data_IF_832920389351
#
_entry.id   IF_832920389351
#
_cell.length_a   1.000
_cell.length_b   1.000
_cell.length_c   1.000
_cell.angle_alpha   90.00
_cell.angle_beta   90.00
_cell.angle_gamma   90.00
#
_symmetry.space_group_name_H-M   'P 1'
#
loop_
_entity.id
_entity.type
_entity.pdbx_description
1 polymer ?
#
# COMPACT_ATOMS: atom_id res chain seq x y z
N UNK A 1 30.28 -10.83 -3.71
CA UNK A 1 29.09 -11.43 -5.29
C UNK A 1 28.42 -10.29 -5.40
N UNK A 2 28.25 -9.38 -6.07
CA UNK A 2 27.22 -8.34 -6.64
C UNK A 2 25.98 -8.83 -6.31
N UNK A 3 25.23 -9.19 -5.81
CA UNK A 3 24.02 -9.25 -6.31
C UNK A 3 23.34 -8.74 -6.94
N UNK A 4 22.98 -9.09 -8.16
CA UNK A 4 22.12 -8.27 -9.53
C UNK A 4 21.06 -7.68 -9.19
N UNK A 5 20.56 -6.41 -8.92
CA UNK A 5 19.33 -6.19 -8.71
C UNK A 5 18.33 -6.36 -9.78
N UNK A 6 17.60 -7.30 -9.51
CA UNK A 6 16.59 -7.83 -10.87
C UNK A 6 16.17 -6.90 -11.43
N UNK A 7 16.35 -6.37 -12.83
CA UNK A 7 16.02 -5.75 -13.48
C UNK A 7 14.21 -6.13 -13.73
N UNK A 8 13.75 -5.01 -14.60
CA UNK A 8 12.21 -5.44 -14.59
C UNK A 8 12.12 -6.30 -15.92
N UNK A 9 11.47 -7.36 -15.92
CA UNK A 9 10.98 -8.15 -16.63
C UNK A 9 9.63 -8.22 -17.14
N UNK A 10 9.43 -7.42 -18.37
CA UNK A 10 7.93 -7.36 -18.91
C UNK A 10 7.61 -8.56 -19.23
N UNK A 11 7.92 -9.76 -19.62
CA UNK A 11 7.70 -11.16 -20.15
C UNK A 11 7.17 -11.61 -19.25
N UNK A 12 7.44 -11.20 -17.76
CA UNK A 12 6.49 -11.95 -16.12
C UNK A 12 5.75 -11.23 -15.52
N UNK A 13 5.37 -10.18 -16.84
CA UNK A 13 3.93 -9.53 -16.80
C UNK A 13 2.58 -10.80 -16.63
N UNK A 14 1.51 -10.18 -15.71
CA UNK A 14 0.47 -11.10 -15.97
C UNK A 14 -0.67 -9.83 -16.16
N UNK A 15 -1.04 -9.77 -17.40
CA UNK A 15 -1.66 -8.33 -17.71
C UNK A 15 -3.70 -8.87 -16.90
N UNK A 16 -3.98 -8.07 -16.43
CA UNK A 16 -5.14 -7.85 -16.32
C UNK A 16 -6.19 -7.15 -16.76
N UNK A 17 -5.77 -6.46 -17.96
CA UNK A 17 -6.25 -5.57 -19.15
C UNK A 17 -7.45 -4.56 -18.84
N UNK A 18 -7.26 -3.93 -17.12
CA UNK A 18 -7.95 -2.91 -16.66
C UNK A 18 -9.60 -3.83 -16.08
N UNK A 19 -9.42 -4.93 -15.64
CA UNK A 19 -10.44 -5.65 -15.07
C UNK A 19 -10.94 -4.79 -13.80
N UNK A 20 -10.14 -4.12 -13.24
CA UNK A 20 -10.77 -3.27 -12.14
C UNK A 20 -10.51 -1.74 -12.77
N UNK A 21 -11.44 -0.93 -12.66
CA UNK A 21 -11.91 0.55 -13.13
C UNK A 21 -11.02 1.07 -12.04
N UNK A 22 -10.31 2.35 -12.43
CA UNK A 22 -9.49 3.44 -11.47
C UNK A 22 -10.78 4.04 -10.83
N UNK A 23 -10.77 4.96 -10.01
CA UNK A 23 -11.82 5.58 -9.01
C UNK A 23 -11.19 7.21 -9.55
N UNK A 24 -11.51 7.78 -10.48
CA UNK A 24 -11.66 9.46 -10.61
C UNK A 24 -12.62 10.05 -10.05
N UNK A 25 -12.28 10.85 -8.59
CA UNK A 25 -12.72 11.60 -7.63
C UNK A 25 -13.99 11.92 -8.49
N UNK A 26 -15.43 12.31 -8.17
CA UNK A 26 -15.72 13.39 -9.04
C UNK A 26 -17.26 13.94 -7.64
N UNK A 27 -16.92 13.21 -6.35
CA UNK A 27 -17.53 13.26 -5.29
C UNK A 27 -17.38 14.16 -4.56
N UNK A 28 -17.71 15.25 -3.76
CA UNK A 28 -17.31 15.73 -2.46
C UNK A 28 -16.96 14.93 -1.26
N UNK A 29 -16.40 15.14 -0.59
CA UNK A 29 -15.81 14.42 0.42
C UNK A 29 -16.64 14.44 1.66
N UNK A 30 -17.31 13.64 2.32
CA UNK A 30 -18.06 14.09 3.74
C UNK A 30 -17.48 13.45 4.98
N UNK A 31 -18.04 14.52 6.17
CA UNK A 31 -17.17 14.09 6.96
C UNK A 31 -17.46 12.81 7.90
N UNK A 32 -16.64 12.30 8.47
CA UNK A 32 -16.91 10.70 8.94
C UNK A 32 -17.97 10.78 10.13
N UNK A 33 -18.39 11.64 10.95
CA UNK A 33 -19.01 11.94 11.63
C UNK A 33 -21.04 11.51 11.69
N UNK A 34 -21.05 11.57 9.74
CA UNK A 34 -22.23 11.71 9.31
C UNK A 34 -22.35 10.30 8.30
N UNK A 35 -21.30 9.96 8.13
CA UNK A 35 -21.42 8.12 7.76
C UNK A 35 -21.91 6.88 9.08
N UNK A 36 -22.93 6.11 8.12
CA UNK A 36 -23.36 5.41 9.09
C UNK A 36 -22.70 3.95 8.75
N UNK A 37 -21.51 4.12 8.81
CA UNK A 37 -20.38 2.52 8.90
C UNK A 37 -20.20 1.70 10.35
N UNK A 38 -19.66 1.06 10.55
CA UNK A 38 -19.64 0.14 11.62
C UNK A 38 -18.03 0.38 12.21
N UNK A 39 -17.84 0.50 13.53
CA UNK A 39 -16.56 0.70 14.27
C UNK A 39 -15.98 0.21 13.91
N UNK A 40 -16.22 -0.98 13.24
CA UNK A 40 -14.86 -2.08 12.74
C UNK A 40 -14.20 -1.57 10.98
N UNK A 41 -15.25 -1.22 10.63
CA UNK A 41 -14.77 -0.30 9.30
C UNK A 41 -13.64 -0.20 9.36
N UNK A 42 -12.70 -0.66 8.15
CA UNK A 42 -11.21 -0.20 8.19
C UNK A 42 -11.45 1.24 6.70
N UNK A 43 -10.41 2.02 6.98
CA UNK A 43 -9.98 2.93 6.51
C UNK A 43 -8.60 3.21 5.77
N UNK A 44 -8.31 4.08 4.87
CA UNK A 44 -7.05 4.39 5.05
C UNK A 44 -6.72 5.91 4.75
N UNK A 45 -6.05 6.42 5.14
CA UNK A 45 -5.75 7.81 5.42
C UNK A 45 -4.58 8.44 5.57
N UNK A 46 -4.72 9.34 4.32
CA UNK A 46 -3.08 9.89 3.39
C UNK A 46 -3.42 11.29 4.16
N UNK A 47 -2.11 11.96 4.62
CA UNK A 47 -1.62 13.21 4.52
C UNK A 47 -2.05 14.00 2.69
N UNK A 48 -2.58 14.16 2.01
CA UNK A 48 -3.07 15.32 0.85
C UNK A 48 -3.13 16.54 1.08
N UNK A 49 -2.29 17.16 0.82
CA UNK A 49 -1.91 18.96 0.62
C UNK A 49 -1.65 19.48 2.24
N UNK A 50 -2.45 19.83 3.04
CA UNK A 50 -2.35 20.58 4.31
C UNK A 50 -3.37 19.51 5.89
N UNK A 51 -4.15 18.52 5.36
CA UNK A 51 -4.75 17.79 5.65
C UNK A 51 -4.88 16.26 5.30
N UNK A 52 -5.64 15.55 6.49
CA UNK A 52 -5.92 14.07 6.32
C UNK A 52 -7.47 13.48 6.01
N UNK A 53 -6.76 13.32 4.36
CA UNK A 53 -8.32 12.68 3.52
C UNK A 53 -8.44 11.34 3.86
N UNK A 54 -9.76 10.39 4.31
CA UNK A 54 -10.10 9.59 4.94
C UNK A 54 -11.09 8.60 3.30
N UNK A 55 -10.04 7.37 3.00
CA UNK A 55 -11.07 6.29 2.49
C UNK A 55 -11.44 5.19 2.67
N UNK A 56 -12.36 4.46 2.48
CA UNK A 56 -13.07 3.14 2.81
C UNK A 56 -12.04 2.01 1.89
N UNK A 57 -11.41 1.34 3.03
CA UNK A 57 -10.53 0.20 2.57
C UNK A 57 -10.94 -0.83 1.72
N UNK A 58 -12.17 -1.12 2.07
CA UNK A 58 -12.86 -1.97 0.88
C UNK A 58 -13.10 -1.63 -0.84
N UNK A 59 -13.17 -0.29 -0.73
CA UNK A 59 -13.72 0.66 -2.38
C UNK A 59 -12.12 0.89 -2.74
N UNK A 60 -11.01 1.38 -2.02
CA UNK A 60 -9.70 1.27 -2.20
C UNK A 60 -9.19 -0.35 -2.96
N UNK A 61 -9.58 -1.15 -2.06
CA UNK A 61 -9.18 -2.52 -2.65
C UNK A 61 -9.95 -2.91 -3.59
N UNK A 62 -10.92 -1.77 -4.33
CA UNK A 62 -11.74 -3.01 -5.58
C UNK A 62 -11.17 -2.12 -7.16
N UNK A 63 -11.00 -0.86 -6.38
CA UNK A 63 -9.73 0.67 -7.40
C UNK A 63 -8.84 0.29 -7.81
N UNK A 64 -8.13 -0.51 -6.65
CA UNK A 64 -6.61 -0.26 -6.36
C UNK A 64 -5.72 0.96 -6.73
N UNK A 65 -6.71 1.81 -7.96
CA UNK A 65 -5.82 3.09 -7.96
C UNK A 65 -7.40 4.43 -7.47
N UNK A 66 -6.96 5.32 -7.02
CA UNK A 66 -7.58 6.54 -6.64
C UNK A 66 -7.05 7.78 -7.14
N UNK A 67 -7.67 8.71 -7.78
CA UNK A 67 -7.18 9.78 -8.50
C UNK A 67 -8.49 11.40 -8.38
N UNK A 68 -7.66 12.06 -7.72
CA UNK A 68 -8.45 13.51 -7.14
C UNK A 68 -7.63 14.84 -7.25
N UNK A 69 -8.30 15.77 -7.15
CA UNK A 69 -7.86 17.04 -6.54
C UNK A 69 -8.27 17.54 -5.27
N UNK A 70 -7.23 17.81 -4.56
CA UNK A 70 -7.61 18.72 -3.57
C UNK A 70 -7.54 19.65 -3.56
N UNK A 71 -8.15 20.80 -2.70
CA UNK A 71 -7.73 22.25 -2.66
C UNK A 71 -6.58 22.90 -4.25
N UNK A 72 -6.82 22.58 -4.97
CA UNK A 72 -6.23 22.86 -6.42
C UNK A 72 -4.83 21.72 -6.52
N UNK A 73 -4.69 20.81 -5.57
CA UNK A 73 -3.23 19.59 -5.55
C UNK A 73 -3.87 18.46 -6.12
N UNK A 74 -3.46 18.03 -7.46
CA UNK A 74 -3.68 16.51 -8.26
C UNK A 74 -3.22 15.55 -6.79
N UNK A 75 -3.84 13.95 -6.48
CA UNK A 75 -3.00 13.15 -5.78
C UNK A 75 -4.14 11.67 -6.53
N UNK A 76 -3.43 11.24 -5.92
CA UNK A 76 -3.34 9.29 -6.23
C UNK A 76 -3.04 8.58 -5.10
N UNK A 77 -4.11 7.68 -5.24
CA UNK A 77 -3.73 6.39 -4.07
C UNK A 77 -3.71 5.39 -4.87
N UNK A 78 -2.62 4.85 -4.61
CA UNK A 78 -2.21 2.87 -5.10
C UNK A 78 -2.34 1.91 -3.75
N UNK A 79 -3.44 0.87 -4.15
CA UNK A 79 -3.08 0.06 -3.20
C UNK A 79 -3.09 -1.77 -4.03
N UNK A 80 -2.63 -2.48 -3.43
CA UNK A 80 -2.51 -3.61 -3.41
C UNK A 80 -3.28 -4.42 -2.60
N UNK A 81 -4.31 -5.27 -2.87
CA UNK A 81 -5.17 -5.93 -1.93
C UNK A 81 -4.26 -6.93 -1.18
N UNK A 82 -3.41 -7.61 -2.61
CA UNK A 82 -2.99 -9.44 -1.82
C UNK A 82 -1.55 -9.14 -1.04
N UNK A 83 -0.87 -7.73 -1.66
CA UNK A 83 0.35 -7.46 -0.81
C UNK A 83 -0.11 -6.62 0.95
N UNK A 84 -0.94 -6.19 1.03
CA UNK A 84 -1.97 -5.29 1.90
C UNK A 84 -0.94 -3.82 1.99
N UNK A 85 -0.70 -3.55 0.94
CA UNK A 85 0.46 -2.60 0.99
C UNK A 85 0.25 -1.08 0.06
N UNK A 86 -0.29 -0.12 0.21
CA UNK A 86 -0.12 1.46 -0.72
C UNK A 86 0.33 2.18 -0.23
N UNK A 87 0.01 3.54 -0.98
CA UNK A 87 1.14 4.91 -0.62
C UNK A 87 -0.06 5.89 -1.34
N UNK A 88 -0.12 6.95 -0.80
CA UNK A 88 0.06 8.53 -1.05
C UNK A 88 0.52 8.38 -2.28
N UNK A 89 0.48 9.30 -3.75
CA UNK A 89 1.30 9.97 -3.74
C UNK A 89 0.98 10.75 -5.21
N UNK A 90 1.55 11.57 -6.14
CA UNK A 90 1.38 12.95 -7.14
C UNK A 90 1.26 11.99 -8.72
N UNK A 91 -0.13 12.04 -9.43
CA UNK A 91 0.11 11.76 -10.65
C UNK A 91 0.56 12.93 -11.54
N UNK A 92 1.41 13.62 -11.01
CA UNK A 92 2.02 14.81 -11.94
C UNK A 92 3.23 14.65 -12.50
N UNK A 93 3.78 14.54 -13.87
CA UNK A 93 4.58 14.55 -14.04
C UNK A 93 4.85 15.33 -15.25
N UNK A 94 6.43 16.34 -14.76
CA UNK A 94 7.00 17.11 -15.80
C UNK A 94 6.12 18.40 -15.90
N UNK A 95 4.92 18.45 -14.92
CA UNK A 95 3.89 19.51 -14.60
C UNK A 95 2.57 19.28 -15.18
N UNK A 96 2.11 17.98 -15.84
CA UNK A 96 0.79 17.55 -16.48
C UNK A 96 0.21 16.60 -15.55
N UNK A 97 -1.02 16.69 -15.38
CA UNK A 97 -2.07 15.23 -14.40
C UNK A 97 -1.74 14.58 -15.44
N UNK A 98 -1.46 13.54 -15.16
CA UNK A 98 -0.97 12.04 -16.14
C UNK A 98 -3.10 11.34 -15.11
N UNK A 99 -3.27 10.05 -16.18
CA UNK A 99 -4.37 9.39 -15.62
C UNK A 99 -3.46 7.74 -15.60
N UNK A 100 -4.24 7.53 -14.57
CA UNK A 100 -3.21 6.13 -14.14
C UNK A 100 -4.57 5.03 -13.78
N UNK A 101 -3.75 3.61 -14.27
CA UNK A 101 -5.10 2.62 -13.87
C UNK A 101 -3.65 1.45 -13.25
N UNK A 102 -4.69 0.55 -12.92
CA UNK A 102 -4.15 -0.73 -12.75
C UNK A 102 -3.99 -1.49 -14.29
N UNK A 103 -2.84 -2.05 -14.63
CA UNK A 103 -2.58 -3.04 -15.36
C UNK A 103 -2.17 -4.33 -16.14
N UNK A 104 -1.84 -4.60 -14.65
CA UNK A 104 -1.20 -5.91 -14.52
C UNK A 104 -0.77 -6.16 -13.15
N UNK A 105 -0.10 -7.63 -13.22
CA UNK A 105 0.68 -7.99 -11.75
C UNK A 105 2.20 -8.41 -12.53
N UNK A 106 3.18 -7.73 -11.81
CA UNK A 106 4.46 -8.18 -11.70
C UNK A 106 5.02 -8.43 -10.06
N UNK A 107 6.32 -9.49 -9.93
CA UNK A 107 6.59 -9.44 -8.35
C UNK A 107 5.77 -10.13 -7.42
N UNK A 108 4.34 -10.85 -8.13
CA UNK A 108 2.81 -10.67 -7.22
C UNK A 108 2.58 -9.50 -6.38
N UNK A 109 2.58 -8.52 -7.12
CA UNK A 109 2.14 -7.13 -6.69
C UNK A 109 1.58 -5.93 -8.33
N UNK A 110 0.93 -5.80 -8.16
CA UNK A 110 -0.17 -4.81 -9.29
C UNK A 110 0.49 -3.53 -9.44
N UNK A 111 0.74 -3.63 -10.38
CA UNK A 111 1.76 -2.30 -11.43
C UNK A 111 0.59 -1.85 -11.91
N UNK A 112 0.85 -0.39 -12.05
CA UNK A 112 0.23 0.31 -12.80
C UNK A 112 0.77 0.93 -13.98
N UNK A 113 -0.24 1.65 -15.16
CA UNK A 113 0.36 2.24 -16.30
C UNK A 113 -0.17 3.47 -16.33
N UNK A 114 0.58 4.49 -16.30
CA UNK A 114 0.33 6.22 -16.82
C UNK A 114 -0.44 5.83 -18.53
N UNK A 115 -1.47 6.50 -19.02
CA UNK A 115 -2.44 6.64 -20.10
C UNK A 115 -1.92 7.07 -20.64
N UNK A 116 -0.70 8.47 -20.57
CA UNK A 116 -0.37 9.41 -21.37
C UNK A 116 0.80 8.92 -22.19
N UNK A 117 1.81 8.15 -21.39
CA UNK A 117 2.79 7.79 -22.04
C UNK A 117 2.97 6.22 -21.98
N UNK A 118 1.86 5.42 -21.42
CA UNK A 118 2.34 3.49 -21.78
C UNK A 118 3.54 3.35 -20.42
N UNK A 119 4.30 4.27 -19.96
CA UNK A 119 5.01 3.81 -18.57
C UNK A 119 4.26 3.02 -17.84
N UNK A 120 4.99 1.84 -17.62
CA UNK A 120 4.58 1.17 -16.57
C UNK A 120 5.18 1.46 -15.31
N UNK A 121 4.60 1.28 -13.94
CA UNK A 121 4.85 2.10 -12.41
C UNK A 121 4.82 0.96 -11.31
N UNK A 122 6.45 1.09 -10.19
CA UNK A 122 5.90 0.29 -9.02
C UNK A 122 4.73 1.34 -8.36
N UNK A 123 4.07 0.39 -7.53
CA UNK A 123 2.79 0.76 -7.16
C UNK A 123 3.28 1.52 -5.70
N UNK A 124 4.35 1.05 -4.64
CA UNK A 124 4.80 1.49 -3.40
C UNK A 124 5.95 2.39 -3.73
N UNK A 125 7.03 2.18 -4.54
CA UNK A 125 8.44 3.09 -4.89
C UNK A 125 8.16 4.21 -5.58
N UNK A 126 6.90 3.97 -6.35
CA UNK A 126 6.63 5.58 -7.39
C UNK A 126 8.34 4.85 -8.51
N UNK A 127 8.35 4.41 -8.50
CA UNK A 127 9.81 4.16 -9.93
C UNK A 127 9.01 4.09 -10.99
N UNK A 128 9.19 4.47 -12.16
CA UNK A 128 8.62 3.72 -13.60
C UNK A 128 9.80 2.93 -13.59
N UNK A 129 8.68 1.46 -14.20
CA UNK A 129 9.62 0.22 -14.12
C UNK A 129 10.07 -0.06 -15.85
N UNK A 130 9.01 0.40 -17.04
CA UNK A 130 9.62 0.41 -17.73
C UNK A 130 8.52 1.71 -18.78
N UNK A 131 8.73 1.55 -19.61
CA UNK A 131 8.75 2.79 -20.80
C UNK A 131 9.00 4.05 -20.95
N UNK A 132 8.71 4.73 -21.73
CA UNK A 132 9.54 6.40 -22.04
C UNK A 132 9.95 7.16 -21.31
N UNK A 133 9.05 6.61 -20.01
CA UNK A 133 9.28 7.90 -18.55
C UNK A 133 10.14 7.18 -17.60
N UNK A 134 11.31 6.17 -18.14
CA UNK A 134 12.08 5.42 -16.87
C UNK A 134 12.94 6.55 -16.11
N UNK A 135 13.60 6.19 -15.22
CA UNK A 135 14.27 6.87 -14.04
C UNK A 135 14.00 8.11 -13.78
N UNK A 136 12.48 8.45 -14.28
CA UNK A 136 11.31 9.23 -13.32
C UNK A 136 10.63 8.60 -11.84
N UNK A 137 10.78 9.13 -11.36
CA UNK A 137 9.78 8.82 -9.99
C UNK A 137 8.99 9.77 -9.57
N UNK A 138 7.62 9.00 -8.80
CA UNK A 138 6.40 9.48 -7.94
C UNK A 138 6.90 10.17 -6.91
N UNK A 139 6.35 11.09 -6.23
CA UNK A 139 6.70 10.96 -4.46
C UNK A 139 5.68 9.93 -4.08
N UNK A 140 6.46 9.45 -2.90
CA UNK A 140 5.30 8.65 -2.17
C UNK A 140 5.37 9.33 -0.46
N UNK A 141 3.71 9.08 -0.17
CA UNK A 141 3.80 9.17 1.17
C UNK A 141 3.21 8.50 1.66
N UNK A 142 2.70 8.25 2.92
CA UNK A 142 2.20 7.32 3.84
C UNK A 142 0.81 7.50 3.86
N UNK A 143 0.28 6.05 3.66
CA UNK A 143 -1.09 5.72 3.52
C UNK A 143 -1.52 4.86 4.83
N UNK A 144 -1.84 5.25 5.73
CA UNK A 144 -2.15 5.15 7.54
C UNK A 144 -3.49 4.25 7.30
N UNK A 145 -3.45 2.70 7.91
CA UNK A 145 -4.83 2.01 8.05
C UNK A 145 -5.73 2.50 9.94
N UNK A 146 -6.92 2.40 9.91
CA UNK A 146 -7.70 2.81 10.94
C UNK A 146 -8.67 2.12 10.82
N UNK A 147 -9.26 2.40 12.05
CA UNK A 147 -10.53 1.56 12.15
C UNK A 147 -11.35 2.66 12.13
N UNK A 148 -12.67 2.78 11.43
CA UNK A 148 -13.64 3.75 11.90
C UNK A 148 -14.12 4.30 13.24
N UNK A 149 -13.77 3.22 14.20
CA UNK A 149 -13.76 3.65 15.82
C UNK A 149 -12.68 4.53 15.96
N UNK A 150 -11.07 4.35 15.76
CA UNK A 150 -10.06 5.29 15.92
C UNK A 150 -9.81 6.52 15.41
N UNK A 151 -10.23 6.63 14.17
CA UNK A 151 -10.67 7.88 13.33
C UNK A 151 -11.90 8.66 13.83
N UNK A 152 -12.70 8.20 14.20
CA UNK A 152 -13.80 8.83 14.91
C UNK A 152 -13.60 9.54 16.16
N UNK A 153 -12.43 9.07 16.65
CA UNK A 153 -11.96 8.79 18.34
C UNK A 153 -10.62 10.07 18.14
N UNK A 154 -10.26 10.37 16.72
CA UNK A 154 -9.36 11.20 16.36
C UNK A 154 -9.74 12.42 15.97
N UNK A 155 -10.30 12.28 14.98
CA UNK A 155 -10.92 13.54 14.34
C UNK A 155 -12.42 12.58 13.78
N UNK A 156 -13.96 13.45 14.40
CA UNK A 156 -14.64 13.12 13.94
C UNK A 156 -15.09 13.59 12.52
N UNK A 157 -14.65 14.28 12.00
CA UNK A 157 -14.84 15.55 11.54
C UNK A 157 -13.95 15.26 10.18
N UNK A 158 -13.05 14.36 10.44
CA UNK A 158 -12.07 13.40 8.94
C UNK A 158 -13.04 13.37 7.86
N UNK A 159 -12.23 13.82 6.47
CA UNK A 159 -13.07 14.20 5.22
C UNK A 159 -12.81 12.87 4.78
N UNK A 160 -13.90 12.08 4.06
CA UNK A 160 -13.98 10.77 3.51
C UNK A 160 -14.76 10.61 2.39
N UNK A 161 -13.63 10.46 1.26
CA UNK A 161 -14.42 10.04 -0.23
C UNK A 161 -15.00 9.02 -0.35
N UNK A 162 -16.05 8.76 -1.00
CA UNK A 162 -16.92 7.78 -1.64
C UNK A 162 -16.88 7.62 -2.72
N UNK A 163 -16.72 6.28 -3.24
CA UNK A 163 -16.80 6.13 -4.81
C UNK A 163 -18.53 5.53 -4.87
N UNK A 164 -19.30 5.62 -4.63
CA UNK A 164 -20.75 5.51 -4.56
C UNK A 164 -20.84 3.66 -5.35
N UNK A 165 -20.08 3.08 -5.06
CA UNK A 165 -20.05 1.52 -5.57
C UNK A 165 -20.71 0.55 -4.67
N UNK A 166 -21.40 -0.52 -4.80
CA UNK A 166 -22.86 -1.05 -4.30
C UNK A 166 -22.15 -2.16 -3.18
N UNK A 167 -22.26 -1.55 -1.91
CA UNK A 167 -21.56 -1.76 -0.45
C UNK A 167 -21.41 -3.74 -0.22
N UNK A 168 -22.36 -4.35 -0.54
CA UNK A 168 -22.83 -6.01 -0.71
C UNK A 168 -21.27 -6.35 -1.77
N UNK A 169 -21.40 -6.21 -2.96
CA UNK A 169 -20.39 -6.75 -3.92
C UNK A 169 -18.39 -6.28 -3.13
N UNK A 170 -18.58 -4.89 -2.44
CA UNK A 170 -17.22 -4.94 -2.12
C UNK A 170 -16.91 -5.94 -1.09
N UNK A 171 -17.78 -5.90 -0.01
CA UNK A 171 -18.03 -6.50 1.35
C UNK A 171 -17.67 -8.03 0.58
N UNK A 172 -18.24 -8.51 -0.04
CA UNK A 172 -17.64 -9.77 -0.44
C UNK A 172 -16.42 -10.22 -0.98
N UNK A 173 -16.24 -9.50 -1.83
CA UNK A 173 -14.84 -9.06 -2.31
C UNK A 173 -13.60 -9.17 -1.30
N UNK A 174 -13.96 -8.53 -0.86
CA UNK A 174 -13.02 -8.03 0.67
C UNK A 174 -13.18 -9.59 1.58
N UNK A 175 -13.78 -10.02 1.96
CA UNK A 175 -14.47 -10.85 2.93
C UNK A 175 -13.90 -12.33 2.38
N UNK A 176 -14.14 -12.42 0.87
CA UNK A 176 -13.39 -13.06 0.24
C UNK A 176 -11.72 -13.57 -0.01
N UNK A 177 -11.51 -11.93 -0.45
CA UNK A 177 -9.98 -11.94 -0.04
C UNK A 177 -9.32 -11.79 1.62
N UNK A 178 -9.73 -11.77 2.58
CA UNK A 178 -9.53 -12.05 3.55
C UNK A 178 -9.41 -13.00 4.28
N UNK A 179 -10.40 -13.90 3.93
CA UNK A 179 -10.33 -15.62 4.18
C UNK A 179 -9.26 -16.18 2.87
N UNK A 180 -9.37 -15.80 1.97
CA UNK A 180 -8.16 -16.41 1.04
C UNK A 180 -6.81 -16.05 1.17
N UNK A 181 -6.33 -15.03 2.19
CA UNK A 181 -5.06 -14.46 2.06
C UNK A 181 -5.01 -14.32 3.71
N UNK A 182 -5.68 -14.33 4.38
CA UNK A 182 -6.05 -14.35 5.62
C UNK A 182 -6.62 -15.80 6.93
N UNK A 183 -6.91 -16.76 6.26
CA UNK A 183 -7.81 -17.55 7.29
C UNK A 183 -6.29 -18.67 7.29
N UNK A 184 -5.28 -18.64 8.23
CA UNK A 184 -5.02 -19.20 9.12
C UNK A 184 -3.35 -19.98 8.63
N UNK A 185 -2.62 -19.16 8.44
CA UNK A 185 -1.01 -19.48 8.39
C UNK A 185 -1.38 -20.05 6.89
N UNK A 186 -1.94 -19.73 5.69
CA UNK A 186 -2.01 -20.65 4.00
C UNK A 186 -1.11 -19.38 3.98
N UNK A 187 -0.09 -19.66 3.05
CA UNK A 187 1.17 -19.35 2.20
C UNK A 187 0.13 -19.06 0.75
N UNK A 188 -1.54 -19.00 0.99
CA UNK A 188 -1.80 -19.02 -0.57
C UNK A 188 -1.80 -17.62 -1.32
N UNK A 189 -1.04 -17.24 -2.41
CA UNK A 189 -0.95 -16.35 -3.33
C UNK A 189 -2.25 -16.97 -4.83
N UNK A 190 -2.72 -16.53 -5.05
CA UNK A 190 -3.36 -16.03 -6.35
C UNK A 190 -2.62 -16.87 -7.44
N UNK A 191 -3.16 -17.99 -8.14
CA UNK A 191 -2.23 -18.38 -9.13
C UNK A 191 -2.01 -17.47 -10.47
N UNK A 192 -2.39 -16.27 -10.69
CA UNK A 192 -2.05 -15.29 -11.91
C UNK A 192 -1.31 -14.05 -10.98
N UNK A 193 -1.18 -14.25 -9.69
CA UNK A 193 0.06 -13.55 -8.98
C UNK A 193 1.84 -14.45 -8.39
N UNK A 194 0.94 -15.57 -8.46
CA UNK A 194 2.82 -16.54 -7.95
C UNK A 194 2.87 -16.86 -9.33
N UNK A 195 2.60 -16.58 -10.56
CA UNK A 195 3.26 -16.88 -11.77
C UNK A 195 4.37 -15.81 -11.94
N UNK A 196 4.13 -14.64 -11.41
CA UNK A 196 4.90 -13.63 -11.65
C UNK A 196 6.20 -13.36 -10.99
N UNK A 197 6.31 -14.13 -9.78
CA UNK A 197 7.44 -14.11 -8.56
C UNK A 197 8.52 -14.72 -9.36
N UNK A 198 9.72 -14.34 -8.98
CA UNK A 198 11.13 -14.67 -9.66
C UNK A 198 10.91 -16.67 -8.88
N UNK A 199 12.26 -17.25 -9.51
CA UNK A 199 12.34 -18.47 -9.33
C UNK A 199 12.78 -18.25 -7.68
N UNK A 200 13.81 -17.32 -7.22
CA UNK A 200 14.35 -17.48 -5.94
C UNK A 200 13.38 -16.19 -5.08
N UNK A 201 12.82 -16.62 -4.63
CA UNK A 201 12.44 -15.26 -3.29
C UNK A 201 12.91 -15.77 -2.09
N UNK A 202 13.55 -14.60 -1.30
CA UNK A 202 13.61 -14.41 0.02
C UNK A 202 12.87 -15.40 1.06
N UNK A 203 13.24 -16.59 1.36
CA UNK A 203 12.61 -17.65 2.12
C UNK A 203 12.75 -17.49 3.89
N UNK A 204 13.69 -16.38 4.42
CA UNK A 204 13.93 -16.24 5.88
C UNK A 204 12.31 -16.56 6.45
N UNK A 205 11.11 -15.93 5.62
CA UNK A 205 9.87 -15.90 6.49
C UNK A 205 8.86 -16.51 5.41
N UNK A 206 8.09 -17.10 5.76
CA UNK A 206 6.98 -17.72 4.72
C UNK A 206 6.25 -16.59 4.15
N UNK A 207 6.21 -16.43 2.92
CA UNK A 207 5.52 -15.62 1.87
C UNK A 207 5.10 -14.51 2.14
N UNK A 208 3.51 -15.00 2.77
CA UNK A 208 2.40 -14.07 3.07
C UNK A 208 2.71 -13.43 4.35
N UNK A 209 3.51 -13.91 5.19
CA UNK A 209 3.63 -13.39 6.55
C UNK A 209 3.45 -11.59 6.62
N UNK A 210 2.56 -11.56 7.65
CA UNK A 210 2.15 -9.84 7.39
C UNK A 210 3.44 -9.37 8.54
N UNK A 211 3.57 -7.92 7.99
CA UNK A 211 4.32 -7.30 8.99
C UNK A 211 4.32 -6.15 8.47
N UNK A 212 5.28 -5.09 9.46
CA UNK A 212 5.55 -3.31 9.26
C UNK A 212 7.01 -3.41 8.81
N UNK A 213 6.62 -2.78 7.40
CA UNK A 213 8.41 -2.56 6.55
C UNK A 213 8.05 -1.22 7.38
N UNK A 214 9.49 -0.77 7.70
CA UNK A 214 9.84 0.43 8.38
C UNK A 214 10.72 1.00 7.07
N UNK A 215 11.02 2.28 6.55
CA UNK A 215 11.72 3.09 5.09
C UNK A 215 12.39 4.11 5.76
N UNK A 216 13.60 4.71 5.77
CA UNK A 216 14.46 5.80 6.37
C UNK A 216 15.08 5.84 5.05
N UNK A 217 15.47 6.85 4.48
CA UNK A 217 16.52 6.85 3.34
C UNK A 217 16.37 5.52 2.42
N UNK A 218 17.57 4.79 2.29
CA UNK A 218 17.80 3.66 1.62
C UNK A 218 17.91 2.79 2.48
N UNK A 219 17.59 2.94 3.82
CA UNK A 219 17.46 1.47 4.57
C UNK A 219 15.79 0.85 4.53
N UNK A 220 15.30 -0.24 4.64
CA UNK A 220 14.23 -0.94 4.72
C UNK A 220 14.42 -1.92 5.43
N UNK A 221 13.59 -2.17 6.68
CA UNK A 221 13.25 -3.07 7.85
C UNK A 221 12.09 -3.35 7.77
N UNK A 222 12.03 -5.07 7.82
CA UNK A 222 10.82 -5.54 8.35
C UNK A 222 10.52 -6.18 9.39
N UNK A 223 9.81 -6.15 10.08
CA UNK A 223 9.01 -6.67 11.56
C UNK A 223 8.16 -7.35 11.40
N UNK A 224 8.02 -8.37 11.44
CA UNK A 224 7.10 -9.71 11.27
C UNK A 224 5.83 -9.53 12.67
N UNK A 225 4.38 -9.37 12.56
CA UNK A 225 3.80 -9.06 13.54
C UNK A 225 4.14 -9.42 14.65
N UNK A 226 4.92 -10.75 15.19
CA UNK A 226 5.35 -10.96 16.26
C UNK A 226 6.31 -10.22 17.00
N UNK A 227 7.37 -9.62 16.18
CA UNK A 227 7.93 -8.87 17.21
C UNK A 227 7.45 -7.36 17.47
N UNK A 228 6.28 -6.80 16.13
CA UNK A 228 5.54 -5.76 17.36
C UNK A 228 4.96 -6.16 18.16
N UNK A 229 4.29 -7.28 18.58
CA UNK A 229 3.36 -7.94 19.20
C UNK A 229 4.18 -8.08 20.63
N UNK A 230 5.98 -8.49 20.16
CA UNK A 230 6.67 -8.43 21.70
C UNK A 230 6.96 -7.19 21.56
N UNK A 231 6.85 -6.21 21.44
CA UNK A 231 7.36 -4.64 22.05
C UNK A 231 8.81 -4.89 21.77
N UNK A 232 8.81 -5.02 20.37
CA UNK A 232 10.26 -5.07 20.39
C UNK A 232 10.88 -3.72 20.00
N UNK A 233 12.21 -3.38 20.24
CA UNK A 233 12.51 -1.75 19.61
C UNK A 233 13.67 -1.92 18.93
N UNK A 234 12.83 -1.61 17.55
CA UNK A 234 13.70 -1.31 16.01
C UNK A 234 14.66 -0.64 16.41
N UNK A 235 15.96 -0.84 15.28
CA UNK A 235 16.74 -0.21 15.66
C UNK A 235 16.66 0.16 13.61
N UNK A 236 17.36 1.29 13.38
CA UNK A 236 17.39 1.70 11.86
C UNK A 236 19.16 2.70 11.90
N UNK A 237 19.91 2.25 11.53
CA UNK A 237 21.26 2.73 11.76
C UNK A 237 21.62 2.97 13.35
N UNK A 238 21.87 4.16 13.70
CA UNK A 238 21.95 4.20 15.06
C UNK A 238 21.00 4.44 16.14
N UNK A 239 19.37 4.90 15.35
CA UNK A 239 18.40 5.45 15.69
C UNK A 239 17.27 4.36 15.80
N UNK A 240 17.03 4.24 17.05
CA UNK A 240 15.97 3.82 17.47
C UNK A 240 14.33 3.87 17.42
N UNK A 241 13.07 3.07 17.18
CA UNK A 241 12.15 3.35 17.56
C UNK A 241 11.77 2.24 17.98
N UNK A 242 10.04 2.63 18.41
CA UNK A 242 9.12 1.81 19.53
C UNK A 242 8.24 1.28 18.26
N UNK A 243 8.18 -0.13 18.49
CA UNK A 243 6.90 -0.85 17.24
C UNK A 243 5.74 -1.16 18.66
N UNK A 244 4.77 -0.85 18.24
CA UNK A 244 3.39 -0.72 19.15
C UNK A 244 2.46 -1.22 17.99
N UNK A 245 1.25 -1.87 18.84
CA UNK A 245 0.11 -1.43 18.35
C UNK A 245 -0.74 -0.14 18.20
N UNK A 246 -1.18 0.23 17.57
CA UNK A 246 -2.84 0.91 17.33
C UNK A 246 -4.02 0.53 16.97
N UNK A 247 -4.85 -0.27 17.90
CA UNK A 247 -5.96 -0.90 17.77
C UNK A 247 -5.46 -2.50 16.81
N UNK A 248 -5.80 -2.78 15.98
CA UNK A 248 -5.58 -3.87 15.34
C UNK A 248 -4.04 -3.33 14.14
N UNK A 249 -3.68 -2.83 13.99
CA UNK A 249 -2.48 -2.21 12.88
C UNK A 249 -0.87 -1.95 14.17
N UNK A 250 -0.02 -2.76 13.28
CA UNK A 250 1.21 -2.48 13.89
C UNK A 250 1.75 -0.72 13.31
N UNK A 251 2.79 -0.22 14.54
CA UNK A 251 2.99 1.21 13.90
C UNK A 251 4.29 1.68 14.56
N UNK A 252 5.16 1.84 13.55
CA UNK A 252 6.74 2.42 14.23
C UNK A 252 6.44 3.81 14.60
N UNK A 253 7.29 4.32 15.88
CA UNK A 253 6.96 5.68 16.22
C UNK A 253 8.59 6.38 16.77
N UNK A 254 9.28 7.39 16.14
CA UNK A 254 10.23 7.81 16.80
C UNK A 254 9.98 8.48 18.37
N UNK A 255 11.12 8.27 19.15
CA UNK A 255 11.25 9.24 20.66
C UNK A 255 10.08 10.45 20.69
N UNK A 256 10.51 11.29 19.43
CA UNK A 256 9.87 12.46 19.34
C UNK A 256 7.92 12.36 19.15
N UNK A 257 7.05 10.75 18.65
CA UNK A 257 6.18 10.80 18.70
C UNK A 257 5.56 10.63 16.98
N UNK A 258 6.79 11.01 16.06
CA UNK A 258 6.82 10.39 14.81
C UNK A 258 6.80 9.86 14.19
N UNK A 259 6.65 9.45 12.81
CA UNK A 259 6.14 8.39 12.64
C UNK A 259 7.60 7.92 11.09
N UNK A 260 7.87 7.32 10.89
CA UNK A 260 8.98 7.27 9.61
C UNK A 260 8.02 6.76 8.70
N UNK A 261 8.27 6.38 7.22
CA UNK A 261 7.36 6.14 6.48
C UNK A 261 7.54 4.96 6.61
N UNK A 262 6.64 4.07 6.48
CA UNK A 262 6.20 2.73 7.12
C UNK A 262 4.90 2.19 6.27
N UNK A 263 4.69 0.43 5.98
CA UNK A 263 3.93 0.28 5.23
C UNK A 263 3.49 -1.30 5.66
N UNK A 264 2.30 -1.64 6.10
CA UNK A 264 1.89 -2.55 6.49
C UNK A 264 2.01 -3.80 5.42
N UNK A 265 2.76 -4.52 5.26
CA UNK A 265 3.19 -5.28 3.98
C UNK A 265 3.40 -6.68 4.00
N UNK A 266 3.03 -7.67 3.71
CA UNK A 266 3.85 -9.17 3.45
C UNK A 266 5.21 -9.32 3.04
N UNK A 267 5.57 -10.38 3.63
CA UNK A 267 6.91 -10.80 3.38
C UNK A 267 7.51 -11.05 1.70
N UNK A 268 6.74 -11.30 1.14
CA UNK A 268 7.22 -11.56 -0.56
C UNK A 268 7.45 -10.13 -1.03
N UNK A 269 6.28 -9.23 -0.58
CA UNK A 269 6.05 -7.79 -1.12
C UNK A 269 7.05 -6.64 -1.07
N UNK A 270 7.59 -7.21 0.12
CA UNK A 270 8.32 -6.23 1.45
C UNK A 270 10.16 -6.64 0.08
N UNK A 271 10.14 -8.16 0.29
CA UNK A 271 11.38 -8.45 -0.18
C UNK A 271 12.08 -8.20 -1.54
N UNK A 272 10.65 -8.51 -2.60
CA UNK A 272 10.47 -7.70 -4.15
C UNK A 272 10.53 -6.04 -4.06
N UNK A 273 10.09 -5.28 -3.33
CA UNK A 273 10.54 -4.05 -3.32
C UNK A 273 11.60 -3.35 -2.78
N UNK A 274 11.85 -4.03 -1.96
CA UNK A 274 13.53 -3.86 -1.23
C UNK A 274 14.10 -4.49 -0.77
N UNK A 275 14.95 -5.24 -2.02
CA UNK A 275 15.98 -5.96 -2.16
C UNK A 275 17.34 -6.28 -1.42
N UNK A 276 17.80 -5.24 -0.70
CA UNK A 276 18.99 -5.10 0.41
C UNK A 276 17.70 -5.05 1.69
N UNK A 277 16.55 -5.61 2.28
CA UNK A 277 15.93 -4.93 3.10
C UNK A 277 16.40 -6.18 4.30
N UNK A 278 16.10 -5.88 5.36
CA UNK A 278 16.92 -6.21 6.54
C UNK A 278 15.43 -6.75 7.02
N UNK A 279 15.60 -7.73 7.65
CA UNK A 279 14.51 -8.77 8.94
C UNK A 279 15.09 -8.64 10.39
N UNK A 280 14.21 -7.76 11.19
CA UNK A 280 14.50 -8.02 12.74
C UNK A 280 12.78 -8.38 13.10
N UNK A 281 13.31 -9.80 13.05
CA UNK A 281 12.31 -10.59 14.14
C UNK A 281 13.02 -10.64 15.75
N UNK A 282 12.16 -10.92 16.54
CA UNK A 282 12.32 -12.07 18.00
C UNK A 282 12.99 -12.88 18.20
N UNK A 283 13.76 -13.55 18.98
CA UNK A 283 15.20 -14.33 18.95
C UNK A 283 13.82 -15.78 19.12
#
# INVERSE_FOLDING_TARGET
>A
MEEADETFDISRVTWEQGKFQPWHISSEPVPLRTLSIEDGEELLVGEIGDQPLGFLLREVTYHHVVQGIWQGSPFMITFCGVCNAGVVTSPVIDGRTHRFREIGVYNGQMIFADDESGTLWNHLTGEALHGPLIDKSLPVSMLTFRTAAQARAANPDLLIFQSGRHRLMQRVMRFVIRRILGAGGRQWLPPHFARTLPETIDNRLPRMTMGLAVIVDKAAIFYPMSAVEAGHTGRIGERTLHLAREGPYPVATWPNGSRPFQLITRWYAFTLTYPHGQLEAPE
#
